data_IF_551616367456
#
_entry.id   IF_551616367456
#
_cell.length_a   1.000
_cell.length_b   1.000
_cell.length_c   1.000
_cell.angle_alpha   90.00
_cell.angle_beta   90.00
_cell.angle_gamma   90.00
#
_symmetry.space_group_name_H-M   'P 1'
#
loop_
_entity.id
_entity.type
_entity.pdbx_description
1 polymer ?
#
# COMPACT_ATOMS: atom_id res chain seq x y z
N UNK A 1 2.31 46.04 18.02
CA UNK A 1 3.36 45.52 17.26
C UNK A 1 3.70 44.42 18.03
N UNK A 2 3.84 44.26 19.23
CA UNK A 2 4.22 43.02 20.17
C UNK A 2 3.62 42.06 19.79
N UNK A 3 2.07 42.38 19.69
CA UNK A 3 0.90 41.06 19.25
C UNK A 3 1.20 40.83 17.80
N UNK A 4 1.62 41.62 16.87
CA UNK A 4 1.47 41.22 15.55
C UNK A 4 2.99 40.76 15.04
N UNK A 5 3.96 40.59 16.26
CA UNK A 5 4.98 40.27 16.05
C UNK A 5 4.87 38.78 16.52
N UNK A 6 3.90 38.37 17.63
CA UNK A 6 4.08 36.65 18.10
C UNK A 6 3.46 36.11 17.03
N UNK A 7 2.03 36.85 16.48
CA UNK A 7 1.11 36.30 15.55
C UNK A 7 2.05 36.00 14.42
N UNK A 8 2.93 36.86 14.12
CA UNK A 8 3.96 36.03 12.90
C UNK A 8 4.69 35.24 13.27
N UNK A 9 5.10 34.91 14.27
CA UNK A 9 5.81 33.81 14.79
C UNK A 9 5.31 32.21 14.69
N UNK A 10 4.18 32.46 15.36
CA UNK A 10 3.26 31.62 15.44
C UNK A 10 2.79 30.67 14.12
N UNK A 11 2.47 31.91 12.91
CA UNK A 11 2.00 31.59 11.48
C UNK A 11 3.37 30.82 10.76
N UNK A 12 4.37 31.40 10.90
CA UNK A 12 5.89 30.84 10.49
C UNK A 12 6.25 29.37 11.01
N UNK A 13 5.74 29.44 12.29
CA UNK A 13 6.10 28.03 13.26
C UNK A 13 5.05 26.73 12.48
N UNK A 14 3.91 27.12 11.91
CA UNK A 14 2.55 25.96 11.49
C UNK A 14 2.82 26.00 10.06
N UNK A 15 3.73 26.99 9.54
CA UNK A 15 4.07 26.44 8.04
C UNK A 15 5.47 25.74 8.04
N UNK A 16 6.48 26.03 8.32
CA UNK A 16 7.46 25.25 9.06
C UNK A 16 7.24 23.56 9.36
N UNK A 17 6.02 23.23 10.20
CA UNK A 17 5.69 22.07 11.12
C UNK A 17 4.87 21.45 9.86
N UNK A 18 4.31 22.41 8.55
CA UNK A 18 3.05 21.81 7.41
C UNK A 18 4.16 21.24 6.30
N UNK A 19 5.42 22.05 6.40
CA UNK A 19 6.39 21.76 5.38
C UNK A 19 7.44 19.98 5.99
N UNK A 20 7.91 20.34 6.99
CA UNK A 20 7.99 19.10 7.76
C UNK A 20 7.12 17.36 7.34
N UNK A 21 5.96 17.88 7.76
CA UNK A 21 4.59 16.96 7.47
C UNK A 21 4.90 16.30 6.43
N UNK A 22 4.67 17.46 5.57
CA UNK A 22 4.16 16.86 4.00
C UNK A 22 5.67 16.46 3.43
N UNK A 23 7.32 16.73 3.92
CA UNK A 23 8.50 15.98 3.37
C UNK A 23 8.10 14.59 3.99
N UNK A 24 7.62 14.62 4.88
CA UNK A 24 7.12 12.84 5.83
C UNK A 24 7.28 11.92 5.00
N UNK A 25 5.87 12.29 3.98
CA UNK A 25 5.09 11.89 2.55
C UNK A 25 6.25 11.44 1.59
N UNK A 26 7.35 10.41 1.94
CA UNK A 26 7.49 9.65 0.49
C UNK A 26 6.53 9.71 -0.42
N UNK A 27 6.47 9.68 -1.42
CA UNK A 27 5.37 9.52 -2.87
C UNK A 27 5.33 8.02 -2.41
N UNK A 28 4.32 7.50 -2.18
CA UNK A 28 4.00 5.34 -1.75
C UNK A 28 4.25 5.44 -3.34
N UNK A 29 5.67 4.61 -3.65
CA UNK A 29 5.62 3.99 -4.76
C UNK A 29 4.34 2.94 -5.37
N UNK A 30 3.33 3.00 -6.62
CA UNK A 30 2.73 2.18 -7.21
C UNK A 30 3.41 0.99 -7.08
N UNK A 31 2.93 0.07 -6.51
CA UNK A 31 3.65 -1.44 -6.29
C UNK A 31 2.43 -2.36 -7.11
N UNK A 32 1.04 -1.80 -7.19
CA UNK A 32 -0.10 -2.40 -7.61
C UNK A 32 0.39 -2.27 -9.31
N UNK A 33 1.15 -3.87 -9.66
CA UNK A 33 2.02 -3.80 -11.42
C UNK A 33 1.43 -5.18 -11.22
N UNK A 34 1.66 -5.47 -12.91
CA UNK A 34 1.22 -7.08 -12.93
C UNK A 34 2.79 -7.82 -12.21
N UNK A 35 3.81 -7.78 -12.72
CA UNK A 35 5.12 -7.90 -12.27
C UNK A 35 5.12 -8.57 -10.62
N UNK A 36 4.15 -7.48 -9.75
CA UNK A 36 4.38 -7.73 -8.17
C UNK A 36 3.01 -8.70 -7.83
N UNK A 37 2.14 -8.60 -8.48
CA UNK A 37 0.89 -9.81 -8.39
C UNK A 37 1.28 -10.60 -8.90
N UNK A 38 1.77 -11.05 -9.87
CA UNK A 38 2.72 -12.43 -10.40
C UNK A 38 3.58 -13.13 -9.06
N UNK A 39 4.42 -11.69 -8.58
CA UNK A 39 5.21 -12.50 -7.51
C UNK A 39 5.11 -12.65 -6.10
N UNK A 40 3.89 -12.06 -5.60
CA UNK A 40 3.25 -12.63 -4.85
C UNK A 40 1.97 -13.73 -4.78
N UNK A 41 1.60 -14.07 -6.00
CA UNK A 41 0.67 -15.01 -6.21
C UNK A 41 1.86 -16.49 -6.40
N UNK A 42 2.93 -16.48 -6.75
CA UNK A 42 3.83 -17.61 -7.30
C UNK A 42 5.05 -17.69 -6.13
N UNK A 43 5.31 -16.97 -5.43
CA UNK A 43 6.44 -17.25 -4.07
C UNK A 43 5.72 -18.05 -3.30
N UNK A 44 6.87 -18.90 -2.95
CA UNK A 44 6.24 -20.00 -1.38
C UNK A 44 6.26 -19.10 -0.18
N UNK A 45 6.61 -17.62 -0.42
CA UNK A 45 6.78 -17.25 0.99
C UNK A 45 5.85 -16.69 1.38
N UNK A 46 5.04 -16.09 0.09
CA UNK A 46 3.66 -14.64 0.55
C UNK A 46 3.00 -14.84 1.25
N UNK A 47 2.63 -16.57 1.56
CA UNK A 47 1.36 -16.85 2.78
C UNK A 47 1.96 -16.91 4.26
N UNK A 48 3.38 -17.08 4.36
CA UNK A 48 3.90 -16.87 5.72
C UNK A 48 4.37 -15.51 6.17
N UNK A 49 4.57 -14.57 4.94
CA UNK A 49 5.30 -12.82 5.16
C UNK A 49 3.94 -12.29 5.19
N UNK A 50 3.01 -12.42 4.68
CA UNK A 50 1.60 -11.73 4.92
C UNK A 50 0.95 -11.77 6.16
N UNK A 51 0.63 -10.47 6.50
CA UNK A 51 -0.62 -10.63 8.17
C UNK A 51 -1.70 -11.06 7.31
N UNK A 52 -2.22 -11.01 6.21
CA UNK A 52 -3.20 -11.45 5.87
C UNK A 52 -3.44 -12.68 5.53
N UNK A 53 -4.49 -13.53 5.80
CA UNK A 53 -5.03 -14.76 4.14
C UNK A 53 -4.52 -14.36 3.12
N UNK A 54 -4.13 -14.79 1.97
CA UNK A 54 -3.99 -14.73 0.82
C UNK A 54 -4.85 -15.56 -0.41
N UNK A 55 -5.96 -15.71 -0.47
CA UNK A 55 -6.64 -16.31 -1.46
C UNK A 55 -5.96 -16.39 -2.99
N UNK A 56 -5.46 -16.95 -3.53
CA UNK A 56 -4.98 -17.07 -4.72
C UNK A 56 -6.40 -17.86 -5.57
N UNK A 57 -6.88 -16.91 -6.91
CA UNK A 57 -7.71 -17.30 -7.47
C UNK A 57 -7.42 -17.07 -8.92
N UNK A 58 -7.73 -17.57 -10.22
CA UNK A 58 -7.37 -17.13 -11.21
C UNK A 58 -6.82 -15.97 -11.81
N UNK A 59 -7.86 -15.33 -11.70
CA UNK A 59 -7.46 -13.46 -11.81
C UNK A 59 -7.36 -12.50 -10.80
N UNK A 60 -7.58 -13.04 -9.84
CA UNK A 60 -7.49 -12.25 -8.58
C UNK A 60 -6.74 -12.59 -7.47
N UNK A 61 -6.21 -11.59 -6.24
CA UNK A 61 -5.53 -12.18 -4.82
C UNK A 61 -6.53 -11.34 -4.29
N UNK A 62 -6.99 -12.30 -3.40
CA UNK A 62 -8.01 -11.79 -2.73
C UNK A 62 -7.15 -11.83 -0.97
N UNK A 63 -7.48 -10.67 -0.25
CA UNK A 63 -6.87 -10.50 1.05
C UNK A 63 -7.60 -10.41 2.13
N UNK A 64 -7.45 -11.10 3.08
CA UNK A 64 -8.57 -11.59 4.33
C UNK A 64 -8.11 -11.29 5.92
N UNK A 65 -8.76 -10.58 6.51
CA UNK A 65 -8.72 -11.15 8.19
C UNK A 65 -8.31 -12.75 8.29
N UNK A 66 -7.84 -12.74 9.94
CA UNK A 66 -7.73 -14.35 10.22
C UNK A 66 -9.24 -14.29 10.56
N UNK A 67 -10.36 -13.09 10.77
CA UNK A 67 -11.78 -13.38 11.27
C UNK A 67 -12.19 -13.84 10.04
N UNK A 68 -12.10 -13.80 8.74
CA UNK A 68 -12.55 -14.04 7.81
C UNK A 68 -13.00 -12.90 6.91
N UNK A 69 -12.54 -11.60 7.03
CA UNK A 69 -13.07 -10.63 6.42
C UNK A 69 -12.39 -10.34 5.29
N UNK A 70 -13.12 -10.06 3.72
CA UNK A 70 -12.44 -9.50 2.85
C UNK A 70 -11.90 -7.83 2.89
N UNK A 71 -10.66 -7.49 2.78
CA UNK A 71 -10.49 -6.22 2.73
C UNK A 71 -10.52 -5.82 1.32
N UNK A 72 -9.47 -6.24 0.69
CA UNK A 72 -9.14 -5.87 -0.53
C UNK A 72 -8.71 -6.96 -1.26
N UNK A 73 -8.76 -6.46 -2.80
CA UNK A 73 -8.38 -7.46 -3.89
C UNK A 73 -7.20 -6.34 -4.91
N UNK A 74 -6.79 -7.66 -4.93
CA UNK A 74 -5.77 -6.93 -6.23
C UNK A 74 -6.34 -8.32 -7.71
N UNK A 75 -6.77 -6.91 -8.58
CA UNK A 75 -7.34 -8.00 -9.53
C UNK A 75 -6.72 -7.79 -11.37
N UNK A 76 -6.57 -9.02 -11.86
CA UNK A 76 -5.84 -8.52 -13.62
C UNK A 76 -6.94 -8.39 -13.83
N UNK A 77 -7.01 -7.58 -14.97
CA UNK A 77 -7.82 -7.39 -16.31
C UNK A 77 -7.39 -8.32 -17.17
N UNK A 78 -7.52 -9.59 -17.66
CA UNK A 78 -7.33 -10.32 -18.29
C UNK A 78 -7.38 -10.20 -19.83
N UNK A 79 -8.64 -9.38 -19.85
CA UNK A 79 -8.87 -9.35 -21.89
C UNK A 79 -7.82 -8.49 -22.16
N UNK A 80 -7.60 -7.16 -21.39
CA UNK A 80 -7.14 -5.49 -22.09
C UNK A 80 -5.48 -5.87 -21.63
N UNK A 81 -4.81 -5.51 -21.08
CA UNK A 81 -3.45 -5.05 -21.03
C UNK A 81 -2.41 -5.74 -19.93
N UNK A 82 -2.47 -6.86 -18.96
CA UNK A 82 -2.35 -7.24 -17.75
C UNK A 82 -2.06 -6.39 -17.02
N UNK A 83 -3.34 -5.28 -16.96
CA UNK A 83 -3.49 -3.95 -15.79
C UNK A 83 -4.10 -4.38 -14.68
N UNK A 84 -3.31 -4.20 -13.58
CA UNK A 84 -3.54 -4.69 -12.43
C UNK A 84 -4.57 -3.97 -11.78
N UNK A 85 -5.42 -3.66 -10.85
CA UNK A 85 -6.59 -2.98 -10.07
C UNK A 85 -6.52 -3.36 -8.84
N UNK A 86 -6.28 -2.69 -7.85
CA UNK A 86 -6.66 -2.61 -6.67
C UNK A 86 -7.74 -1.87 -6.67
N UNK A 87 -8.61 -3.20 -5.55
CA UNK A 87 -10.29 -3.17 -5.28
C UNK A 87 -10.53 -2.92 -4.13
N UNK A 88 -10.78 -2.13 -2.97
CA UNK A 88 -11.35 -2.30 -1.52
C UNK A 88 -12.73 -2.45 -1.36
N UNK A 89 -12.60 -3.69 -0.50
CA UNK A 89 -14.27 -4.30 -0.42
C UNK A 89 -15.47 -4.42 0.29
N UNK A 90 -15.30 -3.07 1.13
CA UNK A 90 -15.91 -2.67 2.19
C UNK A 90 -16.05 -1.02 2.37
N UNK A 91 -16.53 -0.21 1.77
CA UNK A 91 -16.55 1.11 2.25
C UNK A 91 -15.10 1.88 2.36
N UNK A 92 -14.01 0.66 2.02
CA UNK A 92 -12.42 1.25 2.18
C UNK A 92 -11.92 2.16 1.12
N UNK A 93 -12.43 2.44 -0.09
CA UNK A 93 -11.97 3.10 -1.37
C UNK A 93 -11.20 4.19 -1.07
N UNK A 94 -10.96 4.78 0.48
CA UNK A 94 -10.00 5.72 0.74
C UNK A 94 -9.02 5.51 1.14
N UNK A 95 -8.64 3.91 1.35
CA UNK A 95 -7.32 3.28 1.98
C UNK A 95 -6.78 2.58 1.17
N UNK A 96 -7.04 2.99 -0.16
CA UNK A 96 -5.92 2.60 -1.59
C UNK A 96 -4.51 2.77 -1.33
N UNK A 97 -4.36 3.84 -1.21
CA UNK A 97 -2.52 4.24 -0.27
C UNK A 97 -2.21 3.27 0.39
N UNK A 98 -3.23 2.64 1.65
CA UNK A 98 -2.58 1.99 3.09
C UNK A 98 -2.52 0.31 2.49
N UNK A 99 -3.32 0.15 1.19
CA UNK A 99 -3.11 -1.18 0.80
C UNK A 99 -1.94 -1.29 -0.26
N UNK A 100 -1.91 -0.20 -0.94
CA UNK A 100 -0.84 0.12 -2.18
C UNK A 100 0.38 0.03 -1.05
N UNK A 101 0.83 0.28 -0.02
CA UNK A 101 1.75 0.50 0.96
C UNK A 101 1.94 -1.05 1.44
N UNK A 102 1.03 -1.80 2.11
CA UNK A 102 1.32 -2.93 2.22
C UNK A 102 1.25 -4.15 1.21
N UNK A 103 1.51 -4.01 -0.24
CA UNK A 103 1.24 -4.30 -1.07
C UNK A 103 3.24 -4.37 -1.67
N UNK A 104 3.47 -2.94 -1.96
CA UNK A 104 4.65 -2.45 -1.65
C UNK A 104 5.77 -3.65 -0.59
N UNK A 105 5.75 -3.12 0.88
CA UNK A 105 6.09 -4.02 1.59
C UNK A 105 5.92 -5.55 2.05
N UNK A 106 4.93 -6.25 1.17
CA UNK A 106 4.95 -7.55 1.49
C UNK A 106 5.56 -7.85 -0.02
N UNK A 107 5.97 -7.22 -1.16
CA UNK A 107 6.99 -7.44 -2.36
C UNK A 107 8.54 -7.39 -1.83
N UNK A 108 8.86 -6.49 -0.98
CA UNK A 108 9.93 -6.19 -0.49
C UNK A 108 10.25 -7.22 0.70
N UNK A 109 9.46 -7.56 1.09
CA UNK A 109 9.67 -8.83 1.78
C UNK A 109 10.08 -10.05 1.30
N UNK A 110 9.33 -10.49 0.32
CA UNK A 110 9.31 -11.87 -0.68
C UNK A 110 10.75 -11.48 -1.58
N UNK A 111 11.25 -10.42 -2.30
CA UNK A 111 12.76 -10.35 -2.82
C UNK A 111 13.92 -10.44 -2.16
N UNK A 112 13.66 -9.74 -0.76
CA UNK A 112 14.68 -10.15 0.56
C UNK A 112 15.17 -11.60 0.76
N UNK A 113 13.96 -12.42 1.07
CA UNK A 113 13.64 -13.68 1.34
C UNK A 113 14.30 -14.44 0.42
N UNK A 114 13.77 -13.98 -1.19
CA UNK A 114 14.59 -14.67 -2.24
C UNK A 114 16.34 -14.16 -2.80
N UNK A 115 16.26 -13.34 -1.97
CA UNK A 115 17.94 -12.88 -2.02
C UNK A 115 18.82 -13.70 -1.51
N UNK A 116 18.31 -13.94 -0.06
CA UNK A 116 18.98 -14.57 0.75
C UNK A 116 19.30 -16.39 0.73
N UNK A 117 17.88 -16.61 0.31
CA UNK A 117 17.92 -18.08 -0.20
C UNK A 117 18.61 -18.27 -1.49
#
# INVERSE_FOLDING_TARGET
MRILIVLGIITISIIIILIVLLKKRKPISNCILYKNYVLIRDSPYSDTLSDYEIIKEKDNLRFRTKEGYSLFIIKVNSEENQEVKLIGLASYGARNVEFNRYICNLVNQINNTTNIN
#
